data_IF_400500053947
#
_entry.id   IF_400500053947
#
_cell.length_a   1.000
_cell.length_b   1.000
_cell.length_c   1.000
_cell.angle_alpha   90.00
_cell.angle_beta   90.00
_cell.angle_gamma   90.00
#
_symmetry.space_group_name_H-M   'P 1'
#
loop_
_entity.id
_entity.type
_entity.pdbx_description
1 polymer ?
#
# COMPACT_ATOMS: atom_id res chain seq x y z
N UNK A 1 8.98 24.75 -22.58
CA UNK A 1 7.47 24.59 -21.97
C UNK A 1 6.65 23.54 -22.60
N UNK A 2 6.92 21.81 -23.03
CA UNK A 2 6.40 20.98 -23.52
C UNK A 2 6.31 19.92 -22.48
N UNK A 3 7.53 19.74 -21.87
CA UNK A 3 6.93 18.79 -20.93
C UNK A 3 5.57 18.23 -19.68
N UNK A 4 4.71 19.40 -19.67
CA UNK A 4 3.48 19.26 -18.85
C UNK A 4 2.45 18.75 -19.64
N UNK A 5 2.67 19.01 -20.91
CA UNK A 5 1.23 18.67 -21.98
C UNK A 5 1.41 16.83 -21.76
N UNK A 6 2.32 15.85 -21.52
CA UNK A 6 1.78 14.55 -21.43
C UNK A 6 1.50 14.28 -19.85
N UNK A 7 1.26 15.50 -19.19
CA UNK A 7 1.12 14.94 -17.74
C UNK A 7 -0.33 15.50 -17.85
N UNK A 8 -0.94 16.22 -18.47
CA UNK A 8 -2.05 16.81 -18.98
C UNK A 8 -3.06 15.82 -19.51
N UNK A 9 -3.12 14.46 -20.09
CA UNK A 9 -3.95 13.61 -20.78
C UNK A 9 -4.37 12.67 -19.59
N UNK A 10 -3.67 12.71 -18.42
CA UNK A 10 -4.39 11.66 -17.48
C UNK A 10 -5.08 12.77 -16.50
N UNK A 11 -6.04 12.09 -15.22
CA UNK A 11 -6.65 13.49 -14.70
C UNK A 11 -5.84 13.76 -13.52
N UNK A 12 -5.09 12.56 -13.21
CA UNK A 12 -4.12 12.81 -12.14
C UNK A 12 -2.64 12.22 -12.57
N UNK A 13 -1.42 12.71 -12.01
CA UNK A 13 0.12 12.33 -12.06
C UNK A 13 0.01 10.78 -11.48
N UNK A 14 -0.89 10.69 -10.57
CA UNK A 14 -1.01 9.09 -9.74
C UNK A 14 -1.51 8.71 -10.65
N UNK A 15 -2.45 8.37 -11.63
CA UNK A 15 -3.70 7.58 -12.71
C UNK A 15 -1.86 7.39 -13.43
N UNK A 16 -1.35 8.69 -14.19
CA UNK A 16 -0.50 8.02 -14.86
C UNK A 16 0.69 7.06 -14.30
N UNK A 17 1.25 7.06 -13.37
CA UNK A 17 1.87 6.03 -12.81
C UNK A 17 1.26 4.55 -12.57
N UNK A 18 0.04 4.51 -12.21
CA UNK A 18 -0.72 3.87 -12.50
C UNK A 18 -0.88 2.93 -13.32
N UNK A 19 -1.19 3.46 -14.62
CA UNK A 19 -0.83 3.05 -16.00
C UNK A 19 0.22 2.29 -16.52
N UNK A 20 1.23 3.41 -16.22
CA UNK A 20 2.75 2.68 -16.33
C UNK A 20 3.13 1.34 -15.40
N UNK A 21 2.99 1.27 -14.21
CA UNK A 21 3.11 0.21 -13.16
C UNK A 21 2.03 -0.68 -13.93
N UNK A 22 1.20 -0.82 -14.74
CA UNK A 22 0.25 -1.88 -15.07
C UNK A 22 0.71 -2.08 -16.04
N UNK A 23 1.14 -0.87 -17.52
CA UNK A 23 2.42 -1.53 -18.55
C UNK A 23 3.44 -2.15 -18.62
N UNK A 24 4.08 -1.97 -17.41
CA UNK A 24 5.31 -3.22 -17.08
C UNK A 24 5.23 -4.42 -16.52
N UNK A 25 4.38 -4.67 -15.95
CA UNK A 25 3.98 -5.81 -15.20
C UNK A 25 2.95 -6.50 -16.17
N UNK A 26 1.92 -5.75 -17.19
CA UNK A 26 1.41 -6.59 -17.86
C UNK A 26 -0.05 -6.43 -17.53
N UNK A 27 -1.26 -6.49 -18.63
CA UNK A 27 -2.73 -6.11 -18.29
C UNK A 27 -3.26 -7.82 -17.65
N UNK A 28 -2.61 -8.90 -17.96
CA UNK A 28 -2.87 -10.26 -17.22
C UNK A 28 -2.14 -10.25 -15.86
N UNK A 29 -1.25 -9.71 -15.09
CA UNK A 29 -1.20 -9.82 -13.72
C UNK A 29 -1.74 -8.06 -13.46
N UNK A 30 -2.57 -7.49 -14.04
CA UNK A 30 -3.34 -6.07 -13.11
C UNK A 30 -3.69 -6.55 -11.96
N UNK A 31 -4.39 -7.42 -12.21
CA UNK A 31 -4.94 -8.12 -10.83
C UNK A 31 -4.24 -8.38 -9.74
N UNK A 32 -3.24 -8.85 -9.55
CA UNK A 32 -2.51 -8.60 -8.38
C UNK A 32 -1.54 -7.35 -7.83
N UNK A 33 -1.98 -5.95 -8.39
CA UNK A 33 -1.88 -4.75 -7.64
C UNK A 33 -2.76 -3.84 -7.25
N UNK A 34 -3.75 -3.97 -8.21
CA UNK A 34 -5.38 -3.50 -8.01
C UNK A 34 -5.90 -3.51 -6.57
N UNK A 35 -5.66 -5.03 -6.43
CA UNK A 35 -6.22 -5.30 -4.52
C UNK A 35 -5.75 -4.65 -3.63
N UNK A 36 -4.27 -3.86 -3.36
CA UNK A 36 -3.14 -3.84 -2.81
C UNK A 36 -2.29 -1.90 -3.11
N UNK A 37 -3.15 -1.37 -3.70
CA UNK A 37 -2.82 -0.44 -4.74
C UNK A 37 -2.71 0.49 -3.47
N UNK A 38 -3.40 1.18 -2.48
CA UNK A 38 -3.38 2.06 -1.98
C UNK A 38 -2.45 1.34 -0.51
N UNK A 39 -1.86 0.30 -0.46
CA UNK A 39 -1.21 0.08 0.09
C UNK A 39 0.21 -0.12 0.00
N UNK A 40 0.45 -0.12 -1.57
CA UNK A 40 1.93 0.33 -2.04
C UNK A 40 2.38 1.75 -1.78
N UNK A 41 4.06 1.78 -1.57
CA UNK A 41 4.59 2.92 -1.28
C UNK A 41 5.33 3.42 -2.42
N UNK A 42 5.04 4.02 -3.24
CA UNK A 42 5.24 4.60 -4.31
C UNK A 42 5.77 5.63 -4.31
N UNK A 43 6.91 5.99 -4.90
CA UNK A 43 7.02 7.34 -4.81
C UNK A 43 7.74 7.60 -6.86
N UNK A 44 7.06 9.03 -7.21
CA UNK A 44 7.98 9.18 -8.85
C UNK A 44 8.47 10.63 -8.39
N UNK A 45 9.68 10.79 -9.16
CA UNK A 45 10.78 12.02 -9.37
C UNK A 45 10.66 12.04 -10.94
N UNK A 46 11.08 13.01 -10.99
CA UNK A 46 11.16 13.78 -12.42
C UNK A 46 12.94 14.53 -12.68
N UNK A 47 13.66 13.56 -13.13
CA UNK A 47 14.45 14.38 -13.43
C UNK A 47 14.38 14.57 -15.22
N UNK A 48 15.01 15.99 -15.47
CA UNK A 48 14.30 16.63 -16.65
C UNK A 48 13.45 15.99 -17.31
N UNK A 49 13.29 15.25 -18.83
CA UNK A 49 12.32 14.57 -19.31
C UNK A 49 12.12 13.59 -18.98
N UNK A 50 12.65 12.92 -17.43
CA UNK A 50 12.15 11.87 -17.11
C UNK A 50 11.49 11.19 -16.20
N UNK A 51 10.52 10.51 -15.89
CA UNK A 51 9.89 10.44 -14.94
C UNK A 51 10.04 8.94 -14.63
N UNK A 52 11.40 9.07 -13.37
CA UNK A 52 11.39 7.84 -12.51
C UNK A 52 10.82 7.26 -11.30
N UNK A 53 10.38 5.99 -11.43
CA UNK A 53 8.89 5.35 -11.04
C UNK A 53 9.67 4.16 -9.62
N UNK A 54 9.60 4.96 -8.34
CA UNK A 54 9.98 3.68 -7.28
C UNK A 54 9.13 3.25 -6.66
N UNK A 55 9.04 2.16 -6.25
CA UNK A 55 8.15 1.20 -5.41
C UNK A 55 9.41 0.28 -4.20
N UNK A 56 8.37 1.51 -2.92
CA UNK A 56 9.16 0.40 -1.45
C UNK A 56 8.54 -0.95 -1.83
N UNK A 57 9.67 -1.96 -1.11
CA UNK A 57 9.59 -3.49 -0.69
C UNK A 57 10.20 -3.61 0.64
N UNK A 58 8.78 -4.14 1.52
CA UNK A 58 8.91 -4.24 3.46
C UNK A 58 9.85 -5.26 2.68
N UNK A 59 10.10 -6.38 1.90
CA UNK A 59 10.87 -6.99 2.41
C UNK A 59 12.43 -7.17 2.19
N UNK A 60 12.69 -5.88 1.40
CA UNK A 60 13.88 -5.43 1.37
C UNK A 60 14.11 -4.28 1.69
N UNK A 61 13.16 -3.56 2.63
CA UNK A 61 13.53 -2.45 3.33
C UNK A 61 13.76 -1.24 2.80
N UNK A 62 13.63 -1.32 1.25
CA UNK A 62 14.31 0.08 0.73
C UNK A 62 13.62 0.38 -0.70
N UNK A 63 13.37 1.38 -1.04
CA UNK A 63 13.06 2.38 -2.36
C UNK A 63 13.84 1.75 -3.45
N UNK A 64 13.22 0.45 -4.29
CA UNK A 64 13.68 0.40 -6.06
C UNK A 64 13.01 0.79 -7.32
N UNK A 65 13.50 1.68 -7.60
CA UNK A 65 13.43 1.83 -9.02
C UNK A 65 12.46 0.59 -10.05
N UNK A 66 11.43 0.75 -10.05
CA UNK A 66 11.04 -0.34 -11.35
C UNK A 66 10.64 0.10 -12.39
N UNK A 67 10.73 1.87 -12.86
CA UNK A 67 10.63 1.76 -14.31
C UNK A 67 11.44 3.76 -14.58
N UNK A 68 11.72 3.65 -15.46
CA UNK A 68 11.82 5.26 -16.45
C UNK A 68 11.26 5.20 -17.34
N UNK A 69 10.02 5.99 -17.53
CA UNK A 69 9.17 6.98 -18.41
C UNK A 69 9.72 8.09 -18.96
N UNK A 70 10.01 8.48 -20.77
CA UNK A 70 10.22 9.37 -21.16
C UNK A 70 8.88 10.33 -21.09
N UNK A 71 8.88 11.32 -20.63
CA UNK A 71 7.83 11.91 -20.78
C UNK A 71 7.60 12.91 -22.26
N UNK A 72 8.87 12.64 -23.05
CA UNK A 72 8.94 13.37 -24.20
C UNK A 72 8.48 12.27 -25.22
N UNK A 73 9.38 11.31 -24.96
CA UNK A 73 9.11 10.10 -26.28
C UNK A 73 7.91 9.35 -25.79
N UNK A 74 6.95 9.71 -24.39
CA UNK A 74 6.14 8.36 -23.78
C UNK A 74 6.91 6.68 -23.85
N UNK A 75 8.10 6.48 -24.25
CA UNK A 75 8.70 5.28 -24.08
C UNK A 75 8.99 5.01 -22.25
N UNK A 76 8.63 3.83 -21.97
CA UNK A 76 9.02 3.42 -20.91
C UNK A 76 9.74 2.19 -20.69
N UNK A 77 10.82 2.94 -19.91
CA UNK A 77 11.92 1.56 -20.04
C UNK A 77 11.62 1.33 -18.54
N UNK A 78 11.94 -0.50 -18.56
CA UNK A 78 11.51 -1.29 -17.47
C UNK A 78 13.34 -1.65 -17.13
N UNK A 79 13.74 -1.34 -15.62
CA UNK A 79 14.91 -1.88 -14.97
C UNK A 79 14.87 -2.97 -14.44
N UNK A 80 13.86 -3.81 -14.03
CA UNK A 80 13.94 -5.15 -14.05
C UNK A 80 13.25 -6.23 -15.25
N UNK A 81 13.93 -7.26 -15.07
CA UNK A 81 12.85 -8.23 -15.75
C UNK A 81 11.68 -8.13 -15.22
N UNK A 82 10.33 -8.63 -16.02
CA UNK A 82 9.13 -8.42 -15.50
C UNK A 82 8.94 -9.86 -14.51
N UNK A 83 9.43 -10.84 -14.82
CA UNK A 83 8.78 -11.93 -13.88
C UNK A 83 9.69 -11.89 -12.50
N UNK A 84 10.75 -10.93 -12.79
CA UNK A 84 11.57 -10.30 -11.29
C UNK A 84 10.25 -9.82 -10.49
N UNK A 85 9.90 -8.68 -11.37
CA UNK A 85 9.42 -7.63 -10.50
C UNK A 85 7.83 -8.11 -10.03
N UNK A 86 7.58 -8.95 -10.45
CA UNK A 86 6.22 -9.81 -10.20
C UNK A 86 6.21 -10.73 -9.75
N UNK A 87 7.44 -11.49 -9.26
CA UNK A 87 7.69 -12.12 -7.75
C UNK A 87 8.18 -10.93 -6.58
N UNK A 88 8.36 -9.87 -7.03
CA UNK A 88 8.57 -8.94 -5.88
C UNK A 88 7.46 -8.33 -5.16
N UNK A 89 6.65 -8.25 -6.02
CA UNK A 89 5.38 -7.92 -6.20
C UNK A 89 4.38 -8.94 -5.37
N UNK A 90 4.61 -9.78 -5.53
CA UNK A 90 3.65 -11.04 -5.04
C UNK A 90 3.83 -11.17 -3.18
N UNK A 91 5.84 -11.22 -3.35
CA UNK A 91 6.08 -11.29 -1.84
C UNK A 91 5.70 -10.03 -1.23
N UNK A 92 5.58 -9.12 -1.68
CA UNK A 92 5.03 -7.63 -0.77
C UNK A 92 3.77 -7.40 -0.65
N UNK A 93 2.54 -8.01 -1.82
CA UNK A 93 1.21 -8.03 -1.47
C UNK A 93 1.29 -9.36 -0.21
N UNK A 94 2.07 -10.43 -0.23
CA UNK A 94 1.68 -11.76 1.31
C UNK A 94 2.21 -11.08 2.95
N UNK A 95 3.45 -10.00 2.71
CA UNK A 95 3.78 -9.60 3.58
C UNK A 95 2.12 -8.51 3.66
N UNK A 96 1.72 -7.76 2.88
CA UNK A 96 0.76 -6.55 3.20
C UNK A 96 -0.67 -7.33 3.53
N UNK A 97 -0.86 -8.50 3.55
CA UNK A 97 -1.73 -9.20 3.86
C UNK A 97 -1.41 -9.98 5.67
N UNK A 98 -0.40 -10.47 6.02
CA UNK A 98 0.06 -10.85 7.19
C UNK A 98 0.20 -9.52 8.35
N UNK A 99 0.74 -7.85 7.76
CA UNK A 99 0.50 -6.97 8.42
C UNK A 99 -0.84 -6.52 8.95
N UNK A 100 -1.87 -6.25 7.76
CA UNK A 100 -3.10 -6.02 7.99
C UNK A 100 -3.61 -7.12 9.35
N UNK A 101 -3.28 -8.50 8.82
CA UNK A 101 -3.95 -9.57 9.70
C UNK A 101 -3.61 -9.58 11.45
N UNK A 102 -1.93 -9.25 11.46
CA UNK A 102 -1.48 -9.05 12.96
C UNK A 102 -2.27 -7.32 13.24
N UNK A 103 -2.27 -6.41 12.85
CA UNK A 103 -3.00 -5.38 12.95
C UNK A 103 -4.38 -5.22 13.29
N UNK A 104 -5.32 -6.41 12.78
CA UNK A 104 -6.76 -6.62 12.26
C UNK A 104 -6.91 -7.56 14.07
N UNK A 105 -6.29 -8.64 14.18
CA UNK A 105 -5.98 -8.99 15.51
C UNK A 105 -6.02 -8.04 16.84
N UNK A 106 -4.73 -7.29 17.04
CA UNK A 106 -4.45 -5.85 17.47
C UNK A 106 -5.86 -5.38 18.06
N UNK A 107 -6.48 -4.92 17.00
CA UNK A 107 -7.81 -4.13 17.24
C UNK A 107 -8.96 -5.45 18.17
N UNK A 108 -8.53 -6.52 17.70
CA UNK A 108 -9.95 -7.29 18.14
C UNK A 108 -9.39 -7.47 19.83
N UNK A 109 -8.20 -7.41 20.59
CA UNK A 109 -7.60 -7.58 21.49
C UNK A 109 -7.99 -6.33 22.18
N UNK A 110 -7.73 -5.32 21.58
CA UNK A 110 -7.57 -3.80 22.43
C UNK A 110 -9.52 -4.09 22.37
N UNK A 111 -10.27 -4.29 21.60
CA UNK A 111 -11.98 -4.48 21.72
C UNK A 111 -12.22 -5.12 23.23
N UNK A 112 -11.72 -6.43 23.40
CA UNK A 112 -12.01 -7.61 24.29
C UNK A 112 -11.61 -6.78 25.35
N UNK A 113 -10.58 -6.47 25.52
CA UNK A 113 -9.63 -5.43 26.75
C UNK A 113 -10.99 -4.59 27.12
N UNK A 114 -11.58 -3.72 26.17
CA UNK A 114 -12.39 -2.41 26.62
C UNK A 114 -13.42 -3.25 26.95
N UNK A 115 -14.36 -4.39 26.40
CA UNK A 115 -15.29 -5.12 27.16
C UNK A 115 -15.33 -5.64 28.28
N UNK A 116 -14.07 -6.31 28.81
CA UNK A 116 -13.65 -6.98 30.27
C UNK A 116 -13.95 -5.67 31.00
N UNK A 117 -12.91 -4.37 30.77
CA UNK A 117 -13.06 -3.67 31.56
C UNK A 117 -14.35 -2.98 31.73
N UNK A 118 -15.23 -3.01 31.29
CA UNK A 118 -16.84 -2.90 31.31
C UNK A 118 -17.45 -3.59 31.82
N UNK A 119 -17.13 -4.61 31.75
CA UNK A 119 -17.98 -6.18 32.58
C UNK A 119 -17.23 -5.84 33.80
N UNK A 120 -15.97 -6.16 33.97
CA UNK A 120 -15.52 -5.66 35.18
C UNK A 120 -16.33 -4.36 36.17
N UNK A 121 -16.12 -3.50 35.56
CA UNK A 121 -16.83 -2.28 35.94
C UNK A 121 -18.18 -2.76 36.11
N UNK A 122 -19.17 -3.23 35.47
CA UNK A 122 -20.34 -3.59 36.21
C UNK A 122 -20.80 -4.59 37.42
N UNK A 123 -19.76 -5.14 37.59
CA UNK A 123 -19.58 -6.64 38.38
C UNK A 123 -19.37 -6.09 39.58
N UNK A 124 -18.17 -5.04 39.54
CA UNK A 124 -17.62 -4.37 40.70
C UNK A 124 -18.84 -3.22 41.43
N UNK A 125 -19.49 -2.73 40.56
CA UNK A 125 -20.79 -1.99 41.22
C UNK A 125 -21.56 -3.08 41.82
N UNK A 126 -21.67 -3.69 41.16
CA UNK A 126 -23.22 -4.59 41.51
C UNK A 126 -22.56 -5.48 43.24
N UNK A 127 -21.67 -6.12 43.64
CA UNK A 127 -21.01 -6.14 44.56
C UNK A 127 -20.93 -5.13 45.57
N UNK A 128 -20.12 -3.64 44.98
CA UNK A 128 -20.59 -2.98 46.14
C UNK A 128 -22.12 -2.38 46.90
N UNK A 129 -22.55 -2.13 45.45
CA UNK A 129 -24.25 -2.36 46.15
C UNK A 129 -24.68 -3.29 46.76
N UNK A 130 -24.22 -4.69 46.97
CA UNK A 130 -25.14 -5.80 47.76
C UNK A 130 -24.28 -5.70 48.86
N UNK A 131 -22.88 -5.25 49.33
CA UNK A 131 -22.23 -4.90 50.51
C UNK A 131 -22.70 -3.74 51.17
N UNK A 132 -23.08 -3.03 50.54
CA UNK A 132 -23.81 -1.90 50.78
C UNK A 132 -25.08 -1.93 51.75
N UNK A 133 -26.12 -2.46 51.21
CA UNK A 133 -27.21 -3.26 51.52
C UNK A 133 -27.36 -4.51 52.65
N UNK A 134 -25.92 -4.88 52.83
CA UNK A 134 -26.39 -5.76 54.09
C UNK A 134 -25.45 -5.24 54.91
#
# INVERSE_FOLDING_TARGET
MKSVKHLLRANSLDEKILEIIKEIIGAENSEIIKKFLDLYQIRAEVHGDILHIFMFFSHRKSFIKIAEHNLETGETKTLFPREKLIDMIIKENQILIEKAQKEFNRYIYLILSIIALILGGIFGYILFKTFQDI
#
